data_IF_974431333674
#
_entry.id   IF_974431333674
#
_cell.length_a   1.000
_cell.length_b   1.000
_cell.length_c   1.000
_cell.angle_alpha   90.00
_cell.angle_beta   90.00
_cell.angle_gamma   90.00
#
_symmetry.space_group_name_H-M   'P 1'
#
loop_
_entity.id
_entity.type
_entity.pdbx_description
1 polymer ?
#
# COMPACT_ATOMS: atom_id res chain seq x y z
N UNK A 1 -40.83 44.23 55.52
CA UNK A 1 -39.61 43.31 55.15
C UNK A 1 -39.46 42.29 54.32
N UNK A 2 -38.60 42.50 52.93
CA UNK A 2 -38.95 42.03 51.30
C UNK A 2 -37.67 41.17 51.87
N UNK A 3 -37.32 39.75 51.71
CA UNK A 3 -36.01 38.83 51.66
C UNK A 3 -35.81 38.64 49.83
N UNK A 4 -34.52 39.11 49.66
CA UNK A 4 -33.67 39.16 48.25
C UNK A 4 -33.32 37.99 48.02
N UNK A 5 -33.71 36.68 47.59
CA UNK A 5 -33.19 35.33 47.42
C UNK A 5 -32.02 35.33 46.26
N UNK A 6 -30.61 35.57 46.42
CA UNK A 6 -29.61 35.51 45.69
C UNK A 6 -29.58 34.02 44.93
N UNK A 7 -29.77 33.99 43.67
CA UNK A 7 -29.94 32.49 43.20
C UNK A 7 -28.18 32.86 42.96
N UNK A 8 -27.27 32.00 43.14
CA UNK A 8 -26.18 31.97 42.71
C UNK A 8 -25.73 30.40 41.37
N UNK A 9 -25.98 31.47 40.25
CA UNK A 9 -25.59 30.46 39.04
C UNK A 9 -24.22 30.02 39.19
N UNK A 10 -23.87 28.91 39.47
CA UNK A 10 -22.86 28.10 39.10
C UNK A 10 -22.37 27.09 38.05
N UNK A 11 -21.43 28.10 37.33
CA UNK A 11 -20.59 27.92 35.72
C UNK A 11 -19.57 26.96 36.30
N UNK A 12 -20.30 25.66 35.89
CA UNK A 12 -19.42 24.75 35.73
C UNK A 12 -18.41 24.77 33.96
N UNK A 13 -17.08 24.65 34.66
CA UNK A 13 -16.42 25.10 33.50
C UNK A 13 -16.58 23.59 32.67
N UNK A 14 -16.67 24.06 31.38
CA UNK A 14 -16.63 22.72 30.08
C UNK A 14 -14.92 22.69 29.82
N UNK A 15 -14.96 21.84 30.83
CA UNK A 15 -13.00 20.84 30.53
C UNK A 15 -13.64 20.55 29.26
N UNK A 16 -12.06 20.80 28.21
CA UNK A 16 -12.22 20.72 26.82
C UNK A 16 -11.76 18.97 27.08
N UNK A 17 -13.47 18.07 26.00
CA UNK A 17 -12.59 16.35 26.27
C UNK A 17 -10.83 16.47 25.27
N UNK A 18 -10.33 16.53 26.07
CA UNK A 18 -9.12 16.06 24.96
C UNK A 18 -9.46 14.58 24.48
N UNK A 19 -9.12 14.68 23.45
CA UNK A 19 -9.56 13.12 22.44
C UNK A 19 -8.37 11.97 23.04
N UNK A 20 -8.97 11.69 24.20
CA UNK A 20 -7.56 10.64 25.18
C UNK A 20 -7.22 9.91 24.26
N UNK A 21 -5.79 9.74 24.21
CA UNK A 21 -4.65 9.49 22.68
C UNK A 21 -5.20 8.00 23.11
N UNK A 22 -5.38 7.06 22.32
CA UNK A 22 -5.56 6.08 22.09
C UNK A 22 -4.24 4.95 21.90
N UNK A 23 -3.24 6.13 21.66
CA UNK A 23 -1.63 5.68 21.83
C UNK A 23 -0.84 5.90 22.36
N UNK A 24 -0.52 5.27 23.54
CA UNK A 24 0.42 5.42 24.81
C UNK A 24 1.67 6.09 24.21
N UNK A 25 2.36 5.94 23.36
CA UNK A 25 3.31 6.12 22.46
C UNK A 25 3.51 6.12 20.62
N UNK A 26 4.43 6.85 20.05
CA UNK A 26 4.43 7.12 18.60
C UNK A 26 4.14 5.82 18.29
N UNK A 27 3.75 5.32 17.24
CA UNK A 27 3.59 3.93 16.26
C UNK A 27 4.39 3.92 15.49
N UNK A 28 5.51 3.05 15.17
CA UNK A 28 6.64 3.12 14.32
C UNK A 28 6.24 2.47 13.19
N UNK A 29 6.20 3.02 11.94
CA UNK A 29 5.68 2.13 10.60
C UNK A 29 6.61 2.34 9.80
N UNK A 30 6.88 1.07 8.96
CA UNK A 30 8.30 0.52 8.23
C UNK A 30 7.26 0.73 6.81
N UNK A 31 8.35 1.20 6.18
CA UNK A 31 8.00 1.55 4.91
C UNK A 31 9.77 1.61 3.80
N UNK A 32 9.42 1.36 2.12
CA UNK A 32 10.73 1.24 1.82
C UNK A 32 10.05 2.17 0.60
N UNK A 33 10.91 2.31 -0.97
CA UNK A 33 10.42 3.38 -1.75
C UNK A 33 9.73 2.82 -2.96
N UNK A 34 8.57 2.78 -2.55
CA UNK A 34 7.74 2.62 -3.62
C UNK A 34 6.14 3.41 -4.22
N UNK A 35 7.05 4.35 -4.95
CA UNK A 35 5.80 5.55 -5.47
C UNK A 35 4.75 4.70 -6.45
N UNK A 36 3.49 5.45 -6.23
CA UNK A 36 3.15 6.62 -5.51
C UNK A 36 2.54 5.85 -3.98
N UNK A 37 3.04 4.87 -3.79
CA UNK A 37 1.76 4.60 -2.45
C UNK A 37 2.88 4.79 -1.26
N UNK A 38 4.37 4.61 -0.98
CA UNK A 38 5.42 5.55 -0.08
C UNK A 38 6.54 6.01 -0.77
N UNK A 39 6.89 7.31 -1.05
CA UNK A 39 8.36 7.85 -1.67
C UNK A 39 8.37 9.23 -0.51
N UNK A 40 9.82 9.36 -1.01
CA UNK A 40 10.42 10.47 -0.66
C UNK A 40 10.11 11.69 -1.71
N UNK A 41 9.49 12.58 -1.42
CA UNK A 41 8.80 13.90 -2.50
C UNK A 41 10.53 14.56 -2.36
N UNK A 42 10.72 14.95 -3.23
CA UNK A 42 12.34 16.08 -3.25
C UNK A 42 11.11 17.43 -3.20
N UNK A 43 11.01 18.19 -2.48
CA UNK A 43 10.53 20.11 -2.53
C UNK A 43 12.03 20.68 -1.94
N UNK A 44 12.58 21.24 -3.20
CA UNK A 44 13.68 22.19 -3.01
C UNK A 44 14.87 21.29 -1.92
N UNK A 45 15.55 21.89 -0.87
CA UNK A 45 16.03 21.60 0.29
C UNK A 45 15.11 20.45 0.77
N UNK A 46 13.87 20.48 1.14
CA UNK A 46 13.24 19.37 1.92
C UNK A 46 12.81 18.04 1.57
N UNK A 47 12.66 16.74 1.92
CA UNK A 47 12.50 15.70 1.38
C UNK A 47 11.20 15.09 2.42
N UNK A 48 10.44 15.25 1.80
CA UNK A 48 9.01 14.65 2.81
C UNK A 48 8.53 13.28 2.02
N UNK A 49 8.09 12.66 3.22
CA UNK A 49 7.02 11.18 3.01
C UNK A 49 6.05 11.21 2.73
N UNK A 50 5.64 10.79 1.59
CA UNK A 50 4.00 11.00 0.70
C UNK A 50 4.15 9.75 0.30
N UNK A 51 2.55 9.92 -0.05
CA UNK A 51 1.91 8.69 -1.15
C UNK A 51 0.78 8.26 -0.58
N UNK A 52 -0.07 7.74 -1.29
CA UNK A 52 -1.30 6.96 -1.41
C UNK A 52 -1.04 6.64 0.02
N UNK A 53 -0.74 5.65 0.70
CA UNK A 53 -1.11 4.73 1.76
C UNK A 53 -0.39 5.44 3.10
N UNK A 54 0.31 6.66 3.32
CA UNK A 54 1.05 7.83 3.85
C UNK A 54 0.27 8.18 4.36
N UNK A 55 -0.52 9.10 3.20
CA UNK A 55 -1.77 9.84 3.84
C UNK A 55 -2.88 9.36 3.75
N UNK A 56 -3.23 7.82 3.49
CA UNK A 56 -3.84 7.12 4.24
C UNK A 56 -4.12 6.68 5.25
N UNK A 57 -2.77 6.02 6.00
CA UNK A 57 -2.46 5.89 7.29
C UNK A 57 -2.30 7.38 8.57
N UNK A 58 -1.75 8.58 7.94
CA UNK A 58 -2.29 9.38 8.84
C UNK A 58 -3.35 9.87 9.02
N UNK A 59 -4.61 9.58 8.16
CA UNK A 59 -5.84 10.28 8.09
C UNK A 59 -6.80 8.76 9.15
N UNK A 60 -5.94 7.54 9.28
CA UNK A 60 -7.01 6.58 10.08
C UNK A 60 -5.73 7.15 11.38
N UNK A 61 -4.50 7.58 11.84
CA UNK A 61 -3.72 7.98 12.93
C UNK A 61 -4.48 9.05 13.67
N UNK A 62 -5.37 10.05 13.12
CA UNK A 62 -5.56 11.06 13.64
C UNK A 62 -7.02 10.77 14.42
N UNK A 63 -7.83 9.85 13.03
CA UNK A 63 -9.01 9.10 14.19
C UNK A 63 -8.82 8.50 15.82
N UNK A 64 -7.78 8.08 15.68
CA UNK A 64 -6.87 7.27 16.36
C UNK A 64 -6.64 7.94 17.79
N UNK A 65 -6.03 9.32 17.75
CA UNK A 65 -4.78 10.14 18.01
C UNK A 65 -3.61 9.62 18.39
N UNK A 66 -3.41 8.97 17.35
CA UNK A 66 -1.87 8.45 17.60
C UNK A 66 -1.02 9.03 16.51
N UNK A 67 0.30 9.08 17.05
CA UNK A 67 1.23 9.89 16.29
C UNK A 67 2.26 8.84 15.71
N UNK A 68 2.58 9.20 14.64
CA UNK A 68 3.01 7.67 14.06
C UNK A 68 4.65 8.52 13.88
N UNK A 69 5.82 7.56 13.76
CA UNK A 69 7.43 7.70 13.10
C UNK A 69 7.54 6.89 12.40
N UNK A 70 7.92 7.21 10.84
CA UNK A 70 8.23 6.20 9.67
C UNK A 70 9.28 6.00 10.26
N UNK A 71 9.51 4.57 9.17
CA UNK A 71 11.26 4.01 9.08
C UNK A 71 11.44 3.65 8.02
N UNK A 72 12.53 4.15 7.35
CA UNK A 72 12.50 3.33 5.70
C UNK A 72 13.56 1.86 5.95
N UNK A 73 12.94 1.10 5.58
CA UNK A 73 13.59 -0.41 6.03
C UNK A 73 13.25 -0.92 4.39
N UNK A 74 14.10 -1.87 3.81
CA UNK A 74 14.04 -2.87 2.61
C UNK A 74 12.68 -3.41 3.37
N UNK A 75 12.02 -3.92 2.27
CA UNK A 75 11.04 -4.40 2.65
C UNK A 75 11.01 -5.99 3.66
N UNK A 76 11.53 -6.92 3.18
CA UNK A 76 12.10 -8.11 3.87
C UNK A 76 12.07 -7.58 5.55
N UNK A 77 13.31 -6.86 5.93
CA UNK A 77 13.72 -6.06 6.67
C UNK A 77 12.49 -5.39 7.64
N UNK A 78 11.89 -4.69 7.11
CA UNK A 78 10.26 -4.45 7.68
C UNK A 78 9.64 -5.62 7.48
N UNK A 79 9.33 -6.85 7.10
CA UNK A 79 8.57 -7.81 7.87
C UNK A 79 9.18 -8.42 8.78
N UNK A 80 10.71 -8.46 9.03
CA UNK A 80 11.17 -8.68 10.31
C UNK A 80 11.30 -7.98 11.28
N UNK A 81 11.50 -7.00 11.03
CA UNK A 81 11.32 -5.58 12.59
C UNK A 81 10.31 -5.67 12.79
N UNK A 82 9.04 -6.08 12.06
CA UNK A 82 7.51 -6.19 12.42
C UNK A 82 7.25 -7.41 13.23
N UNK A 83 8.24 -8.46 12.64
CA UNK A 83 7.74 -9.63 13.94
C UNK A 83 8.51 -9.60 14.94
N UNK A 84 9.93 -9.11 15.19
CA UNK A 84 10.03 -8.66 16.30
C UNK A 84 10.16 -7.44 17.41
N UNK A 85 8.31 -6.91 16.71
CA UNK A 85 8.01 -6.10 17.52
C UNK A 85 9.36 -4.53 17.60
N UNK A 86 10.26 -4.55 16.22
CA UNK A 86 10.56 -3.55 16.18
C UNK A 86 10.17 -2.23 15.46
N UNK A 87 9.17 -2.73 14.53
CA UNK A 87 7.75 -1.82 13.66
C UNK A 87 6.59 -2.58 14.63
N UNK A 88 5.45 -1.14 14.30
CA UNK A 88 4.39 -1.66 15.01
C UNK A 88 3.61 -1.74 13.41
N UNK A 89 3.92 -1.30 12.43
CA UNK A 89 2.83 -1.14 11.40
C UNK A 89 3.57 -1.51 10.22
N UNK A 90 3.55 -1.85 9.14
CA UNK A 90 3.81 -1.93 7.63
C UNK A 90 2.45 -1.47 6.60
N UNK A 91 3.03 -1.17 5.65
CA UNK A 91 1.95 -0.63 4.69
C UNK A 91 1.86 -1.46 3.59
N UNK A 92 0.87 -1.53 2.21
CA UNK A 92 0.78 -2.48 1.25
C UNK A 92 1.32 -4.07 1.36
N UNK A 93 0.34 -4.14 1.94
CA UNK A 93 1.31 -5.83 2.45
C UNK A 93 -0.25 -6.44 1.63
N UNK A 94 0.00 -7.51 1.19
CA UNK A 94 -0.73 -8.74 0.74
C UNK A 94 -1.17 -9.73 1.68
N UNK A 95 -2.07 -10.60 2.00
CA UNK A 95 -2.37 -11.19 2.83
C UNK A 95 -1.54 -12.88 2.39
N UNK A 96 -0.75 -13.47 3.56
CA UNK A 96 -0.16 -14.04 3.63
C UNK A 96 -0.18 -15.44 5.11
N UNK A 97 -1.06 -16.89 4.66
CA UNK A 97 -1.04 -17.54 5.85
C UNK A 97 0.12 -17.24 6.95
N UNK A 98 1.42 -17.42 6.34
CA UNK A 98 2.87 -17.30 7.25
C UNK A 98 2.89 -15.90 8.34
N UNK A 99 2.65 -14.96 7.44
CA UNK A 99 2.71 -13.45 7.60
C UNK A 99 1.33 -13.48 8.99
N UNK A 100 0.71 -14.25 8.89
CA UNK A 100 -0.26 -13.88 10.03
C UNK A 100 -0.38 -14.57 10.97
N UNK A 101 0.68 -15.41 11.46
CA UNK A 101 1.00 -15.80 12.54
C UNK A 101 1.74 -14.98 13.34
N UNK A 102 2.36 -13.66 12.78
CA UNK A 102 3.27 -12.85 13.70
C UNK A 102 2.40 -11.58 13.80
N UNK A 103 1.65 -11.38 12.95
CA UNK A 103 1.23 -9.85 12.70
C UNK A 103 -0.63 -10.19 12.37
N UNK A 104 -0.95 -8.99 12.54
CA UNK A 104 -2.88 -8.68 12.43
C UNK A 104 -2.34 -8.06 11.16
N UNK A 105 -4.08 -8.41 10.38
CA UNK A 105 -3.92 -7.79 8.94
C UNK A 105 -5.37 -6.88 9.19
N UNK A 106 -5.09 -6.10 9.16
CA UNK A 106 -6.51 -4.74 8.95
C UNK A 106 -7.48 -5.51 8.17
N UNK A 107 -8.70 -4.61 7.88
CA UNK A 107 -9.30 -4.40 6.73
C UNK A 107 -8.75 -3.96 5.59
N UNK A 108 -9.13 -4.79 4.50
CA UNK A 108 -8.65 -4.06 3.04
C UNK A 108 -8.95 -2.72 2.57
N UNK A 109 -7.65 -1.82 2.55
CA UNK A 109 -8.10 -0.35 2.39
C UNK A 109 -7.97 0.48 1.02
N UNK A 110 -7.15 -0.67 0.26
CA UNK A 110 -6.18 -0.38 -1.19
C UNK A 110 -6.81 -2.13 -1.77
N UNK A 111 -7.41 -1.50 -3.15
CA UNK A 111 -8.05 -2.61 -3.92
C UNK A 111 -6.72 -2.80 -4.97
N UNK A 112 -5.68 -3.82 -4.37
CA UNK A 112 -4.70 -4.18 -5.26
C UNK A 112 -4.67 -4.46 -6.56
N UNK A 113 -4.01 -4.69 -7.95
CA UNK A 113 -4.44 -4.69 -8.66
C UNK A 113 -2.97 -5.58 -9.57
N UNK A 114 -3.00 -6.18 -10.34
CA UNK A 114 -1.42 -6.99 -11.04
C UNK A 114 -2.13 -6.89 -12.34
N UNK A 115 -1.51 -6.30 -13.02
CA UNK A 115 -1.33 -6.43 -14.81
C UNK A 115 -0.38 -6.86 -15.65
N UNK A 116 -0.32 -7.66 -16.79
CA UNK A 116 0.56 -7.92 -17.44
C UNK A 116 0.51 -6.44 -18.49
N UNK A 117 2.00 -5.83 -18.27
CA UNK A 117 2.94 -4.83 -19.11
C UNK A 117 3.46 -5.22 -19.96
N UNK A 118 2.72 -4.63 -21.72
CA UNK A 118 3.50 -4.94 -22.78
C UNK A 118 3.75 -3.79 -23.76
N UNK A 119 4.59 -4.24 -24.64
CA UNK A 119 4.96 -3.09 -25.80
C UNK A 119 3.63 -2.74 -26.63
N UNK A 120 3.51 -2.05 -26.73
CA UNK A 120 1.80 -0.87 -27.50
C UNK A 120 1.44 -1.96 -28.68
N UNK A 121 2.69 -2.24 -29.52
CA UNK A 121 2.27 -3.44 -30.75
C UNK A 121 2.52 -4.63 -30.26
N UNK A 122 2.14 -5.37 -28.82
CA UNK A 122 2.72 -6.44 -28.72
C UNK A 122 0.96 -6.99 -27.69
N UNK A 123 0.17 -6.19 -28.34
CA UNK A 123 -1.17 -6.75 -27.18
C UNK A 123 -1.63 -8.11 -27.88
N UNK A 124 -1.86 -8.87 -27.81
CA UNK A 124 -2.17 -10.45 -28.40
C UNK A 124 -3.22 -10.24 -27.31
N UNK A 125 -3.86 -11.69 -28.04
CA UNK A 125 -5.47 -12.11 -27.68
C UNK A 125 -5.75 -12.53 -26.91
N UNK A 126 -4.24 -13.19 -25.94
CA UNK A 126 -4.39 -14.39 -25.33
C UNK A 126 -5.64 -13.44 -23.78
N UNK A 127 -6.60 -14.54 -23.17
CA UNK A 127 -6.92 -14.21 -22.24
C UNK A 127 -6.40 -14.53 -21.20
N UNK A 128 -5.73 -15.37 -20.64
CA UNK A 128 -4.88 -16.41 -19.14
C UNK A 128 -3.43 -15.91 -19.27
N UNK A 129 -2.74 -15.51 -18.12
CA UNK A 129 -1.34 -15.62 -18.35
C UNK A 129 -0.22 -17.37 -18.78
N UNK A 130 -1.42 -18.69 -18.75
CA UNK A 130 -0.69 -19.45 -18.48
C UNK A 130 -0.91 -19.69 -20.04
N UNK A 131 -1.54 -19.35 -20.91
CA UNK A 131 -2.09 -19.54 -22.79
C UNK A 131 -1.10 -18.68 -23.12
N UNK A 132 -0.30 -17.54 -22.78
CA UNK A 132 0.28 -16.47 -23.04
C UNK A 132 1.64 -16.82 -23.28
N UNK A 133 1.92 -17.38 -21.60
CA UNK A 133 3.57 -18.11 -21.54
C UNK A 133 3.56 -19.27 -22.70
N UNK A 134 2.43 -20.13 -22.76
CA UNK A 134 2.76 -21.31 -23.77
C UNK A 134 3.10 -21.36 -24.98
N UNK A 135 2.73 -19.54 -25.34
CA UNK A 135 3.20 -19.36 -26.84
C UNK A 135 4.53 -18.60 -26.65
N UNK A 136 5.51 -18.95 -25.93
CA UNK A 136 6.83 -18.63 -25.92
C UNK A 136 7.29 -17.57 -25.69
N UNK A 137 6.42 -16.68 -24.84
CA UNK A 137 6.37 -15.14 -24.47
C UNK A 137 7.56 -15.42 -23.39
N UNK A 138 8.20 -14.38 -22.89
CA UNK A 138 9.37 -14.53 -22.33
C UNK A 138 8.60 -13.29 -21.08
N UNK A 139 8.40 -13.37 -19.63
CA UNK A 139 7.82 -12.96 -18.52
C UNK A 139 8.75 -11.90 -17.52
N UNK A 140 8.98 -10.92 -17.14
CA UNK A 140 9.62 -10.20 -16.22
C UNK A 140 8.63 -9.91 -14.98
N UNK A 141 9.02 -10.40 -13.86
CA UNK A 141 8.38 -10.66 -12.26
C UNK A 141 9.23 -9.74 -11.47
N UNK A 142 8.82 -8.88 -10.40
CA UNK A 142 9.39 -8.16 -9.63
C UNK A 142 9.65 -9.06 -8.71
N UNK A 143 10.93 -8.71 -8.22
CA UNK A 143 11.71 -9.61 -6.78
C UNK A 143 11.06 -9.22 -5.41
N UNK A 144 10.45 -10.44 -4.55
CA UNK A 144 10.25 -10.54 -3.63
C UNK A 144 8.75 -9.44 -3.68
N UNK A 145 8.10 -9.98 -4.23
CA UNK A 145 6.56 -9.31 -4.66
C UNK A 145 5.69 -10.73 -4.82
N UNK A 146 4.67 -10.35 -4.17
CA UNK A 146 3.44 -11.18 -4.23
C UNK A 146 2.74 -11.58 -4.97
N UNK A 147 2.47 -12.47 -5.73
CA UNK A 147 1.62 -12.50 -6.94
C UNK A 147 0.38 -13.72 -6.83
N UNK A 148 0.33 -13.70 -5.48
CA UNK A 148 -0.62 -14.88 -5.12
C UNK A 148 -0.71 -16.28 -5.76
N UNK A 149 -1.31 -17.12 -4.94
CA UNK A 149 -0.85 -18.84 -5.18
C UNK A 149 -1.07 -19.32 -6.31
N UNK A 150 -2.15 -18.60 -7.24
CA UNK A 150 -2.81 -19.26 -8.43
C UNK A 150 -1.38 -19.02 -9.39
N UNK A 151 -1.05 -17.45 -9.70
CA UNK A 151 0.04 -17.06 -10.47
C UNK A 151 1.24 -17.44 -10.28
N UNK A 152 1.44 -17.94 -8.99
CA UNK A 152 2.83 -18.22 -8.39
C UNK A 152 3.05 -20.16 -9.00
N UNK A 153 1.50 -20.64 -9.02
CA UNK A 153 2.14 -21.81 -9.88
C UNK A 153 2.11 -21.67 -10.90
N UNK A 154 1.84 -20.49 -11.85
CA UNK A 154 1.73 -20.72 -13.47
C UNK A 154 3.40 -20.17 -13.15
N UNK A 155 4.12 -19.46 -12.35
CA UNK A 155 5.11 -18.86 -12.95
C UNK A 155 6.09 -19.98 -12.80
N UNK A 156 5.75 -20.81 -11.70
CA UNK A 156 6.72 -22.23 -11.24
C UNK A 156 6.61 -23.10 -12.88
N UNK A 157 5.25 -23.30 -13.01
CA UNK A 157 5.51 -23.72 -13.95
C UNK A 157 6.01 -23.75 -15.32
N UNK A 158 6.17 -22.02 -15.98
CA UNK A 158 7.00 -21.91 -16.75
C UNK A 158 8.51 -21.04 -16.21
N UNK A 159 8.97 -21.44 -15.21
CA UNK A 159 10.36 -20.84 -14.72
C UNK A 159 11.28 -20.58 -15.76
N UNK A 160 11.19 -21.02 -16.84
CA UNK A 160 12.43 -20.81 -17.83
C UNK A 160 12.17 -19.89 -18.63
N UNK A 161 11.10 -19.17 -18.78
CA UNK A 161 10.44 -17.92 -19.41
C UNK A 161 10.21 -16.64 -18.57
N UNK A 162 10.56 -17.66 -17.31
CA UNK A 162 10.09 -15.75 -16.37
C UNK A 162 11.82 -15.51 -15.68
N UNK A 163 11.81 -14.24 -15.90
CA UNK A 163 12.57 -13.19 -14.84
C UNK A 163 12.56 -12.26 -14.41
N UNK A 164 13.49 -12.30 -12.70
CA UNK A 164 13.19 -12.13 -11.83
C UNK A 164 14.00 -11.10 -11.66
N UNK A 165 14.00 -9.79 -11.31
CA UNK A 165 14.58 -8.14 -11.24
C UNK A 165 13.66 -6.89 -10.84
N UNK A 166 13.90 -6.34 -10.50
CA UNK A 166 13.49 -4.69 -10.18
C UNK A 166 12.83 -4.26 -10.83
N UNK A 167 11.33 -3.57 -11.00
CA UNK A 167 10.51 -3.05 -11.68
C UNK A 167 11.09 -1.90 -13.05
N UNK A 168 12.25 -1.27 -12.40
CA UNK A 168 12.68 -0.53 -13.58
C UNK A 168 13.51 -1.37 -14.71
N UNK A 169 14.54 -2.40 -14.08
CA UNK A 169 15.17 -2.91 -14.77
C UNK A 169 13.84 -4.11 -16.16
N UNK A 170 12.77 -4.67 -15.59
CA UNK A 170 11.84 -4.94 -16.37
C UNK A 170 11.69 -3.97 -17.28
N UNK A 171 11.20 -2.49 -17.29
CA UNK A 171 11.18 -1.45 -17.92
C UNK A 171 11.86 -1.58 -19.23
N UNK A 172 13.05 -1.31 -19.03
CA UNK A 172 14.30 -1.98 -19.91
C UNK A 172 14.63 -2.87 -20.75
N UNK A 173 14.22 -4.25 -19.50
CA UNK A 173 14.28 -5.55 -20.45
C UNK A 173 13.26 -5.74 -21.57
N UNK A 174 11.78 -4.94 -21.67
CA UNK A 174 10.61 -4.97 -22.63
C UNK A 174 10.98 -4.99 -23.25
N UNK A 175 11.53 -3.25 -23.29
CA UNK A 175 12.27 -1.99 -24.62
C UNK A 175 13.15 -2.76 -25.61
N UNK A 176 13.97 -3.10 -24.62
CA UNK A 176 15.26 -4.35 -25.62
C UNK A 176 14.94 -5.25 -26.31
N UNK A 177 13.64 -6.02 -25.69
CA UNK A 177 12.59 -6.89 -26.40
C UNK A 177 13.80 -8.17 -25.74
N UNK A 178 13.90 -8.30 -24.17
CA UNK A 178 14.48 -9.29 -23.74
C UNK A 178 13.33 -10.18 -22.52
N UNK A 179 12.74 -9.24 -22.69
CA UNK A 179 11.37 -10.22 -22.33
C UNK A 179 10.06 -9.49 -23.18
N UNK A 180 8.94 -10.36 -23.14
CA UNK A 180 7.45 -9.74 -24.23
C UNK A 180 6.38 -9.06 -23.43
N UNK A 181 6.64 -9.07 -21.95
CA UNK A 181 5.81 -8.42 -20.94
C UNK A 181 6.39 -8.53 -19.47
N UNK A 182 5.72 -7.94 -18.34
CA UNK A 182 5.56 -8.52 -17.15
C UNK A 182 4.75 -7.31 -15.93
N UNK A 183 4.52 -8.47 -15.52
CA UNK A 183 3.78 -8.12 -14.37
C UNK A 183 4.17 -7.01 -13.65
N UNK A 184 3.36 -5.95 -13.36
CA UNK A 184 3.31 -5.24 -12.12
C UNK A 184 2.07 -4.27 -11.72
N UNK A 185 2.08 -3.60 -10.78
CA UNK A 185 0.96 -3.19 -10.16
C UNK A 185 0.45 -1.83 -10.99
N UNK A 186 -0.87 -1.97 -10.96
CA UNK A 186 -1.69 -0.81 -12.07
C UNK A 186 -2.02 0.54 -12.04
N UNK A 187 -0.93 0.77 -10.63
CA UNK A 187 -0.67 2.11 -10.14
C UNK A 187 0.76 2.40 -10.21
N UNK A 188 1.50 1.76 -9.42
CA UNK A 188 2.93 2.18 -9.60
C UNK A 188 3.76 2.01 -11.16
N UNK A 189 3.28 0.99 -11.79
CA UNK A 189 3.84 0.87 -13.35
C UNK A 189 3.69 1.99 -13.86
N UNK A 190 2.46 2.78 -14.28
CA UNK A 190 2.18 3.56 -14.51
C UNK A 190 3.06 4.86 -14.56
N UNK A 191 2.69 5.27 -12.70
CA UNK A 191 3.90 6.07 -12.13
C UNK A 191 5.51 6.26 -12.26
N UNK A 192 5.85 4.72 -12.83
CA UNK A 192 7.37 4.52 -12.82
C UNK A 192 7.46 4.62 -14.27
N UNK A 193 6.56 4.27 -15.58
CA UNK A 193 6.92 4.53 -16.98
C UNK A 193 6.70 6.07 -17.13
N UNK A 194 5.78 7.11 -16.31
CA UNK A 194 5.75 8.23 -16.62
C UNK A 194 6.91 9.31 -16.28
N UNK A 195 7.41 8.91 -14.94
CA UNK A 195 9.12 8.61 -14.57
C UNK A 195 10.28 8.73 -15.83
N UNK A 196 9.80 6.98 -16.05
CA UNK A 196 11.10 6.93 -16.97
C UNK A 196 10.72 7.22 -18.29
N UNK A 197 9.81 8.31 -18.47
CA UNK A 197 9.50 8.18 -20.00
C UNK A 197 8.98 7.78 -21.39
N UNK A 198 8.34 6.50 -20.54
CA UNK A 198 7.93 5.45 -21.32
C UNK A 198 6.77 4.68 -21.15
N UNK A 199 5.61 5.74 -20.93
CA UNK A 199 4.10 6.18 -20.82
C UNK A 199 3.57 5.80 -22.09
N UNK A 200 4.22 6.01 -23.49
CA UNK A 200 3.33 6.30 -24.76
C UNK A 200 3.93 4.83 -25.33
N UNK A 201 4.80 3.78 -24.87
CA UNK A 201 5.64 3.02 -25.14
C UNK A 201 4.97 1.37 -25.27
N UNK A 202 4.69 1.32 -23.19
CA UNK A 202 3.87 0.32 -22.58
C UNK A 202 2.85 0.57 -22.07
N UNK A 203 2.14 -0.53 -22.21
CA UNK A 203 0.08 -0.56 -22.02
C UNK A 203 0.04 -1.93 -21.46
N UNK A 204 -0.79 -1.81 -20.32
CA UNK A 204 -1.41 -2.67 -19.59
C UNK A 204 -2.23 -3.49 -20.99
N UNK A 205 -2.10 -5.35 -20.69
CA UNK A 205 -2.89 -6.17 -21.74
C UNK A 205 -4.19 -6.36 -20.98
N UNK A 206 -5.21 -6.17 -22.08
CA UNK A 206 -6.54 -6.51 -21.18
C UNK A 206 -6.85 -7.66 -20.80
N UNK A 207 -5.95 -8.90 -20.67
CA UNK A 207 -6.19 -9.77 -19.84
C UNK A 207 -6.41 -9.47 -18.53
N UNK A 208 -7.14 -10.05 -17.40
CA UNK A 208 -7.38 -9.89 -16.01
C UNK A 208 -6.34 -10.88 -15.35
N UNK A 209 -5.39 -10.53 -14.42
CA UNK A 209 -3.74 -11.54 -13.97
C UNK A 209 -4.83 -11.77 -12.76
N UNK A 210 -4.57 -10.35 -11.68
CA UNK A 210 -4.87 -11.12 -10.03
C UNK A 210 -5.67 -9.26 -9.52
N UNK A 211 -6.45 -9.66 -8.71
CA UNK A 211 -7.35 -8.80 -7.92
C UNK A 211 -7.40 -9.08 -6.68
N UNK A 212 -6.02 -8.29 -6.19
CA UNK A 212 -5.94 -8.63 -4.40
C UNK A 212 -5.63 -7.37 -3.39
N UNK A 213 -6.61 -7.03 -2.84
CA UNK A 213 -6.46 -5.93 -1.72
C UNK A 213 -5.25 -6.29 -0.98
N UNK A 214 -4.91 -4.95 -1.05
CA UNK A 214 -3.78 -4.74 0.05
C UNK A 214 -4.28 -4.14 2.01
N UNK A 215 -2.98 -4.79 2.51
CA UNK A 215 -3.36 -4.34 3.53
C UNK A 215 -2.67 -3.44 4.78
N UNK A 216 -2.80 -3.11 5.68
CA UNK A 216 -1.54 -2.90 7.16
C UNK A 216 -1.57 -3.69 7.73
N UNK A 217 -0.74 -4.15 8.00
CA UNK A 217 0.11 -5.38 9.14
C UNK A 217 0.37 -4.72 9.99
N UNK A 218 -0.41 -5.18 10.84
CA UNK A 218 0.11 -4.75 12.69
C UNK A 218 0.63 -5.85 13.89
N UNK A 219 2.19 -5.68 14.18
CA UNK A 219 2.79 -6.56 14.99
C UNK A 219 1.97 -6.99 16.24
N UNK A 220 1.92 -8.37 15.71
CA UNK A 220 1.12 -9.01 17.22
C UNK A 220 2.19 -9.12 18.45
N UNK A 221 3.22 -8.47 18.52
CA UNK A 221 4.35 -8.30 19.48
C UNK A 221 3.89 -6.97 20.72
N UNK A 222 3.49 -6.08 19.39
CA UNK A 222 3.00 -4.31 19.94
C UNK A 222 1.68 -4.15 20.14
N UNK A 223 1.19 -4.54 19.48
CA UNK A 223 -0.51 -4.43 19.59
C UNK A 223 -1.45 -5.28 19.64
N UNK A 224 -2.87 -4.95 20.56
CA UNK A 224 -3.39 -5.85 20.84
C UNK A 224 -4.37 -5.85 19.67
N UNK A 225 -5.31 -7.24 19.81
CA UNK A 225 -6.44 -7.37 18.99
C UNK A 225 -7.45 -6.08 19.31
N UNK A 226 -7.41 -5.70 20.64
CA UNK A 226 -8.38 -4.47 19.93
C UNK A 226 -8.27 -3.42 20.08
N UNK A 227 -6.56 -3.26 19.77
CA UNK A 227 -6.17 -2.09 19.06
C UNK A 227 -6.74 -2.31 17.37
N UNK A 228 -6.36 -3.25 16.82
CA UNK A 228 -6.77 -3.55 15.32
C UNK A 228 -8.46 -3.29 14.98
N UNK A 229 -9.05 -3.90 16.00
CA UNK A 229 -10.53 -3.48 16.51
C UNK A 229 -10.75 -2.14 15.79
N UNK A 230 -9.96 -1.08 16.65
CA UNK A 230 -10.03 0.34 16.85
C UNK A 230 -9.84 0.65 15.62
N UNK A 231 -8.53 0.33 14.87
CA UNK A 231 -7.55 0.88 13.85
C UNK A 231 -8.58 0.46 12.64
N UNK A 232 -9.48 -0.71 12.43
CA UNK A 232 -10.13 -1.00 11.67
C UNK A 232 -11.23 -0.12 11.70
N UNK A 233 -11.74 0.35 12.94
CA UNK A 233 -12.92 1.33 13.08
C UNK A 233 -12.28 2.34 12.25
N UNK A 234 -11.02 2.88 12.56
CA UNK A 234 -10.78 4.64 11.62
C UNK A 234 -10.93 4.10 10.31
N UNK A 235 -10.30 3.12 9.78
CA UNK A 235 -10.07 2.66 8.27
C UNK A 235 -11.47 2.92 7.57
N UNK A 236 -12.72 2.26 8.58
CA UNK A 236 -14.04 2.51 7.88
C UNK A 236 -14.75 3.97 7.88
N UNK A 237 -14.19 4.24 8.89
CA UNK A 237 -14.40 5.94 9.11
C UNK A 237 -14.07 6.79 7.89
N UNK A 238 -12.64 6.49 7.82
CA UNK A 238 -12.00 7.41 6.90
C UNK A 238 -12.49 7.11 5.11
N UNK A 239 -13.13 5.75 5.01
CA UNK A 239 -13.73 5.43 3.94
C UNK A 239 -15.43 6.23 3.60
N UNK A 240 -16.16 6.13 4.95
CA UNK A 240 -17.57 6.51 5.29
C UNK A 240 -17.46 8.70 5.23
N UNK A 241 -16.16 8.88 5.36
CA UNK A 241 -16.00 10.40 5.15
C UNK A 241 -15.43 10.85 4.01
N UNK A 242 -15.49 10.10 3.04
CA UNK A 242 -14.90 9.98 1.24
C UNK A 242 -13.69 10.74 1.10
N UNK A 243 -12.95 10.69 2.44
CA UNK A 243 -11.50 10.83 2.42
C UNK A 243 -10.91 10.10 1.61
N UNK A 244 -10.68 8.70 1.61
CA UNK A 244 -10.34 8.00 0.71
C UNK A 244 -10.48 7.74 -0.06
N UNK A 245 -11.14 8.61 -0.93
CA UNK A 245 -12.07 8.91 -2.22
C UNK A 245 -10.86 10.29 -2.99
N UNK A 246 -10.92 11.44 -1.90
CA UNK A 246 -9.90 12.35 -2.12
C UNK A 246 -8.39 11.93 -2.20
N UNK A 247 -8.10 11.20 -1.05
CA UNK A 247 -6.56 11.02 -1.52
C UNK A 247 -5.96 9.74 -2.47
N UNK A 248 -7.03 9.23 -2.71
CA UNK A 248 -7.17 7.94 -4.48
C UNK A 248 -6.61 9.09 -5.74
N UNK A 249 -7.40 10.04 -5.25
CA UNK A 249 -7.26 11.09 -6.71
C UNK A 249 -6.31 11.86 -6.78
N UNK A 250 -5.78 12.18 -5.73
CA UNK A 250 -4.13 12.72 -5.88
C UNK A 250 -2.90 12.11 -6.38
N UNK A 251 -2.93 10.87 -6.41
CA UNK A 251 -1.79 9.80 -6.56
C UNK A 251 -2.83 8.79 -8.20
N UNK A 252 -4.08 9.35 -8.32
CA UNK A 252 -4.64 8.44 -10.00
C UNK A 252 -4.56 9.89 -10.82
N UNK A 253 -4.97 11.26 -10.39
CA UNK A 253 -4.70 12.17 -11.10
C UNK A 253 -3.88 12.68 -11.79
N UNK A 254 -2.94 11.99 -12.03
CA UNK A 254 -1.49 12.51 -12.15
C UNK A 254 -1.25 12.35 -13.92
N UNK A 255 -1.67 13.97 -14.82
CA UNK A 255 -1.84 13.55 -16.12
C UNK A 255 -0.48 14.01 -16.40
#
# INVERSE_FOLDING_TARGET
MRLFSLSVLCCLPLQPLWAQSFCSSPLRVGFDDWPPYHYYQQDGARRELRGFAVDYLNAVSIRLGCRLVYVERPWKRGLHDLERGRLDIVMEAYFADERARYAWFSIPYNPGRTSLWVRKSGTGEESDLASWLAHGHRLGVTRDYYYGPEITKVLQRYRNQVSEVNDVQNYRKLLLGRIDGFLGDSLATPWGLKREGLSDAVVPHTMAIHETSTFFMLSKKTLSGEFVARFNEAIVAVGDSGEQELIWRRYTSVR
#
